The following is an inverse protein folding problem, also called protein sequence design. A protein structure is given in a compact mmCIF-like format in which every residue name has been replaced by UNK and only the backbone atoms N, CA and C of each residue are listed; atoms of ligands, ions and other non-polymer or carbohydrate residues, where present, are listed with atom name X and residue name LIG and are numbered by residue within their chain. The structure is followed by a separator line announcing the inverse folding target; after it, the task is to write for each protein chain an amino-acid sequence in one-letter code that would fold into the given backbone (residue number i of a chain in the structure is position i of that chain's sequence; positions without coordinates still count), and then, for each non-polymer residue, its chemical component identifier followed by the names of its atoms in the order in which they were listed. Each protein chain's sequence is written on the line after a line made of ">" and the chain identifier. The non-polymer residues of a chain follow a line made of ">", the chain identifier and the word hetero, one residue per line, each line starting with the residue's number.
data_IF_885282393124
#
_entry.id   IF_885282393124
#
_cell.length_a   1.000
_cell.length_b   1.000
_cell.length_c   1.000
_cell.angle_alpha   90.00
_cell.angle_beta   90.00
_cell.angle_gamma   90.00
#
_symmetry.space_group_name_H-M   'P 1'
#
loop_
_entity.id
_entity.type
_entity.pdbx_description
1 polymer ?
#
# COMPACT_ATOMS: atom_id res chain seq x y z
N UNK A 1 1.58 24.38 17.54
CA UNK A 1 1.37 23.22 16.83
C UNK A 1 1.01 23.24 15.86
N UNK A 2 2.20 23.82 14.05
CA UNK A 2 1.66 23.86 13.14
C UNK A 2 1.13 22.23 12.57
N UNK A 3 -0.08 22.38 12.07
CA UNK A 3 -0.28 21.19 11.12
C UNK A 3 0.56 21.24 9.84
N UNK A 4 1.41 20.16 10.11
CA UNK A 4 2.49 19.51 8.93
C UNK A 4 1.46 19.28 7.70
N UNK A 5 1.21 19.96 6.33
CA UNK A 5 0.49 19.08 5.34
C UNK A 5 1.05 18.21 4.82
N UNK A 6 1.10 16.98 4.89
CA UNK A 6 1.61 15.59 4.63
C UNK A 6 0.94 15.79 3.14
N UNK A 7 1.69 15.51 2.47
CA UNK A 7 1.07 15.41 0.65
C UNK A 7 0.42 13.90 0.73
N UNK A 8 -0.79 14.23 0.13
CA UNK A 8 -1.13 12.53 -0.10
C UNK A 8 -0.36 12.14 -1.00
N UNK A 9 -0.28 10.88 -1.17
CA UNK A 9 0.63 9.84 -2.11
C UNK A 9 -0.42 8.66 -2.90
N UNK A 10 0.00 8.36 -4.17
CA UNK A 10 -0.40 6.96 -4.68
C UNK A 10 0.69 6.38 -4.74
N UNK A 11 0.41 5.05 -5.15
CA UNK A 11 0.87 4.40 -5.50
C UNK A 11 0.99 3.44 -6.73
N UNK A 12 1.76 3.46 -7.55
CA UNK A 12 1.30 2.69 -9.05
C UNK A 12 2.76 1.93 -9.53
N UNK A 13 1.83 1.15 -9.88
CA UNK A 13 2.78 -0.21 -10.73
C UNK A 13 3.96 0.51 -11.64
N UNK A 14 4.85 0.02 -11.54
CA UNK A 14 6.40 0.42 -12.27
C UNK A 14 6.01 0.22 -13.90
N UNK A 15 4.94 -0.77 -14.00
CA UNK A 15 4.98 -1.65 -15.53
C UNK A 15 4.09 -0.28 -16.30
N UNK A 16 2.84 -0.38 -15.93
CA UNK A 16 1.44 -0.06 -16.19
C UNK A 16 1.10 1.37 -15.91
N UNK A 17 2.11 1.56 -14.95
CA UNK A 17 1.26 3.00 -14.18
C UNK A 17 0.16 3.00 -13.77
N UNK A 18 -1.12 1.84 -13.12
CA UNK A 18 -2.01 1.61 -13.04
C UNK A 18 -2.00 1.66 -11.31
N UNK A 19 -2.87 2.40 -10.79
CA UNK A 19 -3.22 2.11 -9.28
C UNK A 19 -4.04 0.85 -8.55
N UNK A 20 -4.20 0.35 -9.14
CA UNK A 20 -5.04 -0.88 -8.58
C UNK A 20 -3.48 -2.05 -8.34
N UNK A 21 -3.13 -1.55 -7.15
CA UNK A 21 -1.85 -2.42 -6.41
C UNK A 21 -2.07 -3.14 -4.78
N UNK A 22 -0.91 -4.22 -4.65
CA UNK A 22 -1.44 -4.42 -3.11
C UNK A 22 -0.13 -5.20 -2.79
N UNK A 23 0.24 -4.76 -1.32
CA UNK A 23 0.95 -5.55 -0.82
C UNK A 23 0.87 -6.59 0.35
N UNK A 24 1.47 -7.81 0.00
CA UNK A 24 1.75 -8.73 1.11
C UNK A 24 1.67 -8.30 2.37
N UNK A 25 1.27 -8.57 3.29
CA UNK A 25 1.33 -8.54 5.09
C UNK A 25 1.11 -8.95 6.41
N UNK A 26 1.55 -8.86 6.99
CA UNK A 26 0.61 -9.82 8.03
C UNK A 26 -0.35 -9.47 8.61
N UNK A 27 -1.32 -10.06 9.43
CA UNK A 27 -2.28 -9.16 9.93
C UNK A 27 -2.51 -10.02 11.01
N UNK A 28 -2.61 -9.45 12.65
CA UNK A 28 -2.73 -10.44 14.05
C UNK A 28 -3.87 -10.15 14.28
N UNK A 29 -4.76 -10.92 14.98
CA UNK A 29 -5.70 -10.72 15.96
C UNK A 29 -5.46 -9.53 17.34
N UNK A 30 -6.35 -8.96 17.28
CA UNK A 30 -5.83 -7.61 17.86
C UNK A 30 -7.24 -7.90 18.77
N UNK A 31 -7.37 -8.62 20.56
CA UNK A 31 -8.12 -8.84 21.14
C UNK A 31 -8.81 -7.92 21.65
N UNK A 32 -8.36 -6.95 22.06
CA UNK A 32 -8.57 -5.61 22.60
C UNK A 32 -10.00 -5.24 21.84
N UNK A 33 -9.49 -4.83 20.11
CA UNK A 33 -10.29 -3.83 18.90
C UNK A 33 -11.12 -5.29 18.64
N UNK A 34 -10.91 -6.34 18.67
CA UNK A 34 -11.39 -7.77 17.90
C UNK A 34 -11.62 -7.62 16.29
N UNK A 35 -10.12 -6.90 15.87
CA UNK A 35 -10.37 -6.91 14.46
C UNK A 35 -8.98 -7.12 13.77
N UNK A 36 -8.36 -7.62 12.89
CA UNK A 36 -7.26 -7.97 12.18
C UNK A 36 -6.95 -6.66 11.67
N UNK A 37 -5.53 -6.61 12.38
CA UNK A 37 -4.56 -5.54 12.43
C UNK A 37 -3.24 -5.94 11.24
N UNK A 38 -3.14 -4.97 10.27
CA UNK A 38 -1.61 -4.97 9.53
C UNK A 38 -0.63 -4.49 10.53
N UNK A 39 0.17 -5.62 10.45
CA UNK A 39 1.22 -5.35 11.70
C UNK A 39 2.86 -5.40 11.21
N UNK A 40 3.05 -5.66 9.92
CA UNK A 40 4.48 -5.83 8.79
C UNK A 40 3.44 -5.78 7.43
N UNK A 41 4.47 -4.98 7.28
CA UNK A 41 4.04 -5.09 5.05
C UNK A 41 5.54 -5.78 4.70
N UNK A 42 5.22 -6.01 3.65
CA UNK A 42 6.15 -6.84 3.32
C UNK A 42 7.05 -6.20 1.82
N UNK A 43 7.58 -6.27 1.23
CA UNK A 43 8.22 -6.28 -0.15
C UNK A 43 7.56 -6.59 -1.47
N UNK A 44 6.82 -7.57 -1.27
CA UNK A 44 6.11 -8.00 -2.49
C UNK A 44 5.11 -7.06 -2.80
N UNK A 45 5.10 -7.05 -3.84
CA UNK A 45 3.54 -6.37 -4.12
C UNK A 45 3.40 -6.91 -5.85
N UNK A 46 1.74 -6.77 -5.94
CA UNK A 46 1.19 -7.56 -7.05
C UNK A 46 0.18 -6.31 -8.04
N UNK A 47 0.29 -6.49 -9.41
CA UNK A 47 -0.20 -5.57 -9.86
C UNK A 47 -2.05 -6.33 -10.15
N UNK A 48 -3.27 -5.66 -10.15
CA UNK A 48 -4.13 -6.50 -10.37
C UNK A 48 -4.37 -6.18 -12.40
N UNK A 49 -4.07 -5.20 -12.72
CA UNK A 49 -4.52 -5.04 -14.12
C UNK A 49 -3.15 -5.86 -14.68
N UNK A 50 -1.97 -5.79 -14.35
CA UNK A 50 -0.66 -6.56 -14.71
C UNK A 50 -0.93 -7.88 -14.17
N UNK A 51 -1.94 -8.47 -13.60
CA UNK A 51 -2.07 -9.70 -13.38
C UNK A 51 -0.37 -10.53 -12.96
N UNK A 52 -0.02 -9.39 -12.19
CA UNK A 52 1.43 -10.31 -12.23
C UNK A 52 2.20 -9.72 -10.77
N UNK A 53 3.28 -10.04 -10.46
CA UNK A 53 4.63 -9.52 -9.55
C UNK A 53 5.27 -8.26 -10.25
N UNK A 54 4.76 -7.08 -9.31
CA UNK A 54 5.35 -5.94 -9.58
C UNK A 54 6.44 -5.21 -8.55
N UNK A 55 6.85 -3.90 -9.06
CA UNK A 55 7.68 -2.90 -7.98
C UNK A 55 6.29 -1.96 -8.01
N UNK A 56 6.06 -0.90 -6.08
CA UNK A 56 5.24 0.20 -6.49
C UNK A 56 6.55 1.71 -6.92
N UNK A 57 5.76 2.30 -7.35
CA UNK A 57 6.30 3.79 -7.96
C UNK A 57 4.93 4.62 -6.96
N UNK A 58 5.96 5.46 -5.60
CA UNK A 58 4.88 6.31 -5.45
C UNK A 58 5.10 7.43 -5.67
N UNK A 59 4.17 8.36 -5.58
CA UNK A 59 3.88 10.10 -6.07
C UNK A 59 2.72 10.35 -5.83
N UNK A 60 3.19 11.65 -5.29
CA UNK A 60 2.26 12.88 -5.11
C UNK A 60 1.15 12.69 -5.64
N UNK A 61 -0.36 12.37 -4.93
CA UNK A 61 -1.46 12.88 -5.35
C UNK A 61 -1.54 14.16 -5.46
N UNK A 62 -2.46 15.13 -6.13
CA UNK A 62 -2.20 16.28 -5.94
C UNK A 62 -4.26 16.39 -5.63
#
# INVERSE_FOLDING_TARGET
>A
MSEIDIPRVEYACQRCGGLSVTRDAWAEWDGEQQDWIVSEIFDFAFCHECHRQTQLVQRVSG
#
